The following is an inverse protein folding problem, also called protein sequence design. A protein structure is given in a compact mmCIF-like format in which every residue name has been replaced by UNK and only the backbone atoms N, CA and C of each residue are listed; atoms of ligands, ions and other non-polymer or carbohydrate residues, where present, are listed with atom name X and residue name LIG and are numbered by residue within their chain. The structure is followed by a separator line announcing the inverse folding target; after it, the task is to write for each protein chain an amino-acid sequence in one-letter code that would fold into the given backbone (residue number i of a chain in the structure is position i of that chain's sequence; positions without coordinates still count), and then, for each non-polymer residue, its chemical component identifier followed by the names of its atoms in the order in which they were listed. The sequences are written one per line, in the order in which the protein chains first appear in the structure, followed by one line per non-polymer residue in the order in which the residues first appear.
data_IF_147153434256
#
_entry.id   IF_147153434256
#
_cell.length_a   1.000
_cell.length_b   1.000
_cell.length_c   1.000
_cell.angle_alpha   90.00
_cell.angle_beta   90.00
_cell.angle_gamma   90.00
#
_symmetry.space_group_name_H-M   'P 1'
#
loop_
_entity.id
_entity.type
_entity.pdbx_description
1 polymer ?
#
# COMPACT_ATOMS: atom_id res chain seq x y z
N UNK A 1 -1.12 14.92 38.05
CA UNK A 1 -2.39 14.15 38.15
C UNK A 1 -2.03 14.94 36.31
N UNK A 2 -2.27 15.11 34.87
CA UNK A 2 -2.41 13.64 34.41
C UNK A 2 -1.28 13.35 32.96
N UNK A 3 -0.81 12.17 33.22
CA UNK A 3 -0.39 11.54 31.80
C UNK A 3 -1.47 11.63 30.55
N UNK A 4 -1.06 12.48 30.02
CA UNK A 4 -2.77 12.51 28.60
C UNK A 4 -1.64 11.57 27.76
N UNK A 5 -1.62 10.49 27.11
CA UNK A 5 -1.27 9.79 26.00
C UNK A 5 -0.62 10.29 25.04
N UNK A 6 0.53 9.58 24.62
CA UNK A 6 0.81 9.58 23.46
C UNK A 6 0.68 8.48 22.53
N UNK A 7 -0.76 9.24 21.87
CA UNK A 7 -1.10 8.99 20.43
C UNK A 7 0.09 8.24 19.40
N UNK A 8 0.84 7.13 20.10
CA UNK A 8 1.77 6.56 18.84
C UNK A 8 0.92 6.83 17.26
N UNK A 9 2.12 7.13 16.61
CA UNK A 9 1.48 7.56 15.19
C UNK A 9 1.76 6.01 14.51
N UNK A 10 0.60 5.25 14.32
CA UNK A 10 0.44 4.66 13.53
C UNK A 10 -1.30 4.96 12.82
N UNK A 11 -0.86 5.57 12.29
CA UNK A 11 -2.12 5.76 10.95
C UNK A 11 -2.50 4.44 10.82
N UNK A 12 -3.43 3.74 11.10
CA UNK A 12 -3.98 2.14 10.25
C UNK A 12 -4.06 2.46 8.98
N UNK A 13 -2.77 2.42 8.26
CA UNK A 13 -3.11 2.49 6.65
C UNK A 13 -4.39 2.15 5.96
N UNK A 14 -5.59 2.23 6.15
CA UNK A 14 -6.42 2.74 5.51
C UNK A 14 -6.68 3.61 4.02
N UNK A 15 -7.10 2.59 2.86
CA UNK A 15 -6.95 3.57 1.65
C UNK A 15 -8.05 3.66 0.92
N UNK A 16 -8.01 4.00 -0.13
CA UNK A 16 -9.08 4.10 -1.08
C UNK A 16 -9.61 2.55 -2.01
N UNK A 17 -11.00 2.12 -1.82
CA UNK A 17 -11.12 0.96 -2.64
C UNK A 17 -11.04 1.54 -3.93
N UNK A 18 -10.18 0.45 -5.07
CA UNK A 18 -9.84 0.68 -5.91
C UNK A 18 -11.23 0.38 -7.53
N UNK A 19 -12.49 0.08 -6.53
CA UNK A 19 -13.24 -0.60 -7.61
C UNK A 19 -14.44 0.62 -6.74
N UNK A 20 -14.78 0.96 -5.69
CA UNK A 20 -15.76 1.25 -5.10
C UNK A 20 -15.11 3.57 -4.69
N UNK A 21 -14.08 3.49 -4.59
CA UNK A 21 -13.78 4.98 -4.29
C UNK A 21 -13.74 5.33 -2.93
N UNK A 22 -13.92 4.18 -1.76
CA UNK A 22 -14.39 4.66 -0.46
C UNK A 22 -13.35 4.56 0.34
N UNK A 23 -12.96 5.35 1.54
CA UNK A 23 -11.52 5.41 1.87
C UNK A 23 -11.10 4.38 3.00
N UNK A 24 -12.54 3.62 2.91
CA UNK A 24 -12.03 2.38 4.24
C UNK A 24 -11.73 0.87 3.89
N UNK A 25 -11.22 1.06 2.92
CA UNK A 25 -10.55 0.11 2.30
C UNK A 25 -9.33 -0.78 3.46
N UNK A 26 -9.61 -1.82 3.74
CA UNK A 26 -8.71 -2.56 4.90
C UNK A 26 -8.06 -3.72 4.22
N UNK A 27 -8.50 -4.15 2.70
CA UNK A 27 -7.87 -5.40 2.48
C UNK A 27 -6.96 -4.92 1.70
N UNK A 28 -6.05 -5.76 1.11
CA UNK A 28 -5.16 -5.40 0.43
C UNK A 28 -5.04 -6.81 -0.71
N UNK A 29 -4.60 -6.65 -2.17
CA UNK A 29 -4.58 -7.85 -3.18
C UNK A 29 -3.49 -8.61 -2.81
N UNK A 30 -3.55 -10.39 -2.55
CA UNK A 30 -2.92 -11.17 -1.58
C UNK A 30 -1.51 -11.19 -2.70
N UNK A 31 -1.70 -10.89 -4.05
CA UNK A 31 -0.41 -11.00 -5.07
C UNK A 31 -0.12 -9.67 -5.43
N UNK A 32 -0.27 -9.11 -5.59
CA UNK A 32 0.63 -7.63 -5.62
C UNK A 32 0.81 -6.37 -4.17
N UNK A 33 -0.41 -6.59 -3.53
CA UNK A 33 0.08 -6.19 -1.94
C UNK A 33 0.12 -4.26 -2.24
N UNK A 34 -0.05 -4.16 -3.77
CA UNK A 34 -0.46 -2.78 -3.97
C UNK A 34 -1.70 -2.03 -3.81
N UNK A 35 -3.19 -2.93 -4.49
CA UNK A 35 -4.14 -2.10 -4.56
C UNK A 35 -4.67 -2.32 -3.59
N UNK A 36 -5.83 -1.82 -2.64
CA UNK A 36 -6.71 -1.76 -1.82
C UNK A 36 -8.50 -2.11 -2.09
N UNK A 37 -9.22 -2.72 -1.08
CA UNK A 37 -10.24 -3.11 -1.64
C UNK A 37 -11.34 -3.13 0.04
N UNK A 38 -12.12 -2.56 0.18
CA UNK A 38 -13.35 -2.49 1.20
C UNK A 38 -13.78 -4.30 1.01
N UNK A 39 -13.62 -5.01 0.33
CA UNK A 39 -13.96 -6.68 0.81
C UNK A 39 -13.59 -7.60 -0.44
N UNK A 40 -14.18 -8.80 -0.55
CA UNK A 40 -13.78 -9.65 -1.37
C UNK A 40 -14.43 -9.34 -2.81
N UNK A 41 -15.47 -8.89 -2.61
CA UNK A 41 -16.70 -8.75 -3.74
C UNK A 41 -15.98 -7.33 -4.76
N UNK A 42 -15.28 -6.20 -3.78
CA UNK A 42 -14.69 -5.66 -4.60
C UNK A 42 -13.87 -5.84 -5.61
N UNK A 43 -12.65 -6.83 -4.86
CA UNK A 43 -11.48 -7.45 -5.03
C UNK A 43 -11.93 -7.88 -6.52
N UNK A 44 -13.39 -8.72 -6.55
CA UNK A 44 -13.58 -9.98 -7.95
C UNK A 44 -14.27 -8.92 -8.54
N UNK A 45 -14.87 -8.06 -8.62
CA UNK A 45 -15.50 -6.95 -9.53
C UNK A 45 -14.12 -6.52 -10.48
N UNK A 46 -13.13 -5.98 -9.66
CA UNK A 46 -11.96 -5.10 -10.31
C UNK A 46 -10.87 -6.61 -10.93
N UNK A 47 -11.12 -7.29 -10.48
CA UNK A 47 -10.47 -8.24 -10.81
C UNK A 47 -10.17 -8.35 -12.43
N UNK A 48 -11.28 -7.82 -13.30
CA UNK A 48 -11.08 -7.68 -14.75
C UNK A 48 -9.81 -6.94 -15.15
N UNK A 49 -10.15 -5.88 -14.62
CA UNK A 49 -8.79 -5.13 -14.66
C UNK A 49 -7.80 -4.95 -14.02
N UNK A 50 -7.86 -5.38 -12.61
CA UNK A 50 -6.87 -5.47 -11.54
C UNK A 50 -5.43 -6.85 -12.09
N UNK A 51 -6.23 -7.57 -13.05
CA UNK A 51 -5.49 -8.98 -13.12
C UNK A 51 -4.44 -8.73 -13.92
N UNK A 52 -4.18 -7.37 -15.16
CA UNK A 52 -2.97 -7.42 -15.87
C UNK A 52 -1.91 -6.15 -15.21
N UNK A 53 -2.32 -5.52 -14.14
CA UNK A 53 -1.39 -4.79 -13.60
C UNK A 53 -1.11 -5.36 -12.17
N UNK A 54 -1.39 -6.66 -11.12
CA UNK A 54 -1.50 -7.39 -10.46
C UNK A 54 -0.22 -7.84 -10.98
N UNK A 55 -0.29 -8.91 -12.41
CA UNK A 55 0.69 -9.57 -12.91
C UNK A 55 2.34 -9.07 -13.33
N UNK A 56 2.14 -7.75 -13.39
CA UNK A 56 3.03 -7.01 -13.45
C UNK A 56 3.83 -6.85 -12.62
N UNK A 57 3.15 -6.17 -11.03
CA UNK A 57 3.45 -5.95 -9.40
C UNK A 57 4.40 -6.83 -9.30
N UNK A 58 4.27 -8.67 -9.50
CA UNK A 58 4.74 -9.22 -9.19
C UNK A 58 6.15 -9.43 -8.97
N UNK A 59 7.19 -8.96 -10.84
CA UNK A 59 7.96 -8.80 -11.03
C UNK A 59 8.84 -7.91 -10.89
N UNK A 60 8.55 -7.22 -9.59
CA UNK A 60 9.07 -5.81 -8.56
C UNK A 60 10.13 -6.08 -7.75
N UNK A 61 9.77 -6.79 -6.80
CA UNK A 61 10.19 -7.47 -5.78
C UNK A 61 11.88 -7.65 -5.95
N UNK A 62 12.25 -8.27 -6.94
CA UNK A 62 13.80 -8.20 -7.11
C UNK A 62 14.58 -7.53 -7.84
N UNK A 63 13.92 -5.74 -8.13
CA UNK A 63 15.31 -4.91 -8.33
C UNK A 63 14.93 -3.97 -7.31
N UNK A 64 14.71 -3.67 -6.51
CA UNK A 64 14.13 -2.88 -5.47
C UNK A 64 14.68 -3.03 -3.88
N UNK A 65 15.71 -4.29 -3.99
CA UNK A 65 16.60 -4.40 -2.87
C UNK A 65 18.27 -4.16 -2.57
N UNK A 66 18.23 -2.92 -4.10
CA UNK A 66 19.68 -1.61 -3.90
C UNK A 66 19.51 -0.49 -3.70
N UNK A 67 18.44 -0.28 -3.03
CA UNK A 67 17.75 1.31 -2.63
C UNK A 67 18.21 1.25 -0.77
N UNK A 68 18.96 1.39 -0.73
CA UNK A 68 19.64 1.90 0.69
C UNK A 68 19.48 2.88 0.95
N UNK A 69 18.65 3.02 2.51
CA UNK A 69 17.86 3.63 2.98
C UNK A 69 19.09 4.90 3.50
N UNK A 70 20.26 4.76 3.05
CA UNK A 70 21.53 5.91 4.57
C UNK A 70 22.58 6.46 3.41
N UNK A 71 21.57 6.61 1.86
CA UNK A 71 23.09 7.25 1.10
C UNK A 71 22.49 8.99 1.55
N UNK A 72 22.72 9.49 2.51
CA UNK A 72 22.70 10.99 2.17
C UNK A 72 23.40 11.18 0.94
N UNK A 73 22.37 12.09 -0.32
CA UNK A 73 23.11 12.90 -1.93
C UNK A 73 24.08 13.66 -1.23
N UNK A 74 25.24 13.73 -2.00
CA UNK A 74 26.67 14.56 -1.67
C UNK A 74 26.15 16.31 -1.81
N UNK A 75 27.09 16.79 -0.44
CA UNK A 75 26.71 18.05 -0.46
C UNK A 75 27.48 18.71 -1.08
N UNK A 76 26.82 19.83 -1.99
CA UNK A 76 27.50 20.52 -3.08
C UNK A 76 28.48 21.56 -1.78
N UNK A 77 29.65 22.14 -2.36
CA UNK A 77 30.21 22.70 -1.90
C UNK A 77 30.22 24.11 -2.32
#
# INVERSE_FOLDING_TARGET
MAASKLHGIFAASQGNCEYCGKDYAKKRCGGCRVMLYCNAECSKVAWKTHKKECKKSKKNTVAIMNLDPTKKGPHMK
#
